data_IF_527273794086
#
_entry.id   IF_527273794086
#
_cell.length_a   1.000
_cell.length_b   1.000
_cell.length_c   1.000
_cell.angle_alpha   90.00
_cell.angle_beta   90.00
_cell.angle_gamma   90.00
#
_symmetry.space_group_name_H-M   'P 1'
#
loop_
_entity.id
_entity.type
_entity.pdbx_description
1 polymer ?
#
# COMPACT_ATOMS: atom_id res chain seq x y z
N UNK A 1 -20.91 -0.68 7.66
CA UNK A 1 -20.93 -1.37 9.06
C UNK A 1 -19.38 -1.81 9.45
N UNK A 2 -18.56 -2.41 8.13
CA UNK A 2 -16.65 -2.05 8.37
C UNK A 2 -16.12 -0.64 8.75
N UNK A 3 -16.34 -0.21 7.32
CA UNK A 3 -16.00 1.04 7.64
C UNK A 3 -15.93 2.34 8.28
N UNK A 4 -17.10 2.38 8.74
CA UNK A 4 -17.81 3.26 9.96
C UNK A 4 -17.38 3.36 10.93
N UNK A 5 -17.32 1.77 11.19
CA UNK A 5 -16.22 1.26 12.85
C UNK A 5 -14.76 1.79 12.61
N UNK A 6 -14.35 1.58 11.55
CA UNK A 6 -12.69 2.18 11.48
C UNK A 6 -12.42 3.56 11.49
N UNK A 7 -13.45 4.41 10.66
CA UNK A 7 -13.32 5.49 10.81
C UNK A 7 -13.34 6.57 12.34
N UNK A 8 -14.37 5.64 13.12
CA UNK A 8 -14.43 6.20 14.58
C UNK A 8 -13.12 6.13 15.41
N UNK A 9 -13.17 4.91 15.33
CA UNK A 9 -11.69 3.92 16.38
C UNK A 9 -10.03 4.47 15.72
N UNK A 10 -10.08 5.20 14.28
CA UNK A 10 -8.81 5.18 13.90
C UNK A 10 -8.64 6.26 13.15
N UNK A 11 -7.89 7.56 13.77
CA UNK A 11 -7.91 8.90 12.18
C UNK A 11 -6.98 8.68 11.63
N UNK A 12 -6.46 7.20 11.50
CA UNK A 12 -6.14 7.26 9.84
C UNK A 12 -6.08 6.96 8.60
N UNK A 13 -8.07 7.09 8.31
CA UNK A 13 -8.64 7.18 7.53
C UNK A 13 -8.58 8.73 6.94
N UNK A 14 -8.76 9.62 8.12
CA UNK A 14 -8.10 11.30 7.63
C UNK A 14 -6.93 11.57 7.05
N UNK A 15 -5.95 10.57 7.02
CA UNK A 15 -4.64 11.15 5.83
C UNK A 15 -4.41 10.12 4.88
N UNK A 16 -5.37 9.79 4.26
CA UNK A 16 -5.38 8.97 3.36
C UNK A 16 -6.56 9.40 2.06
N UNK A 17 -6.53 9.84 0.92
CA UNK A 17 -7.81 10.08 0.05
C UNK A 17 -8.42 8.95 -0.37
N UNK A 18 -8.26 7.35 -0.29
CA UNK A 18 -8.89 6.10 -0.36
C UNK A 18 -8.06 5.03 0.09
N UNK A 19 -9.01 3.79 -0.49
CA UNK A 19 -8.26 2.68 0.24
C UNK A 19 -9.33 1.70 -0.13
N UNK A 20 -8.36 0.15 -0.52
CA UNK A 20 -8.69 -0.40 -1.51
C UNK A 20 -8.85 -1.73 -0.18
N UNK A 21 -9.85 -2.32 0.18
CA UNK A 21 -10.81 -3.12 0.78
C UNK A 21 -10.86 -4.74 -0.07
N UNK A 22 -9.76 -5.94 0.02
CA UNK A 22 -10.16 -6.80 -0.19
C UNK A 22 -11.28 -7.99 -0.36
N UNK A 23 -12.35 -7.64 0.96
CA UNK A 23 -13.80 -8.28 0.54
C UNK A 23 -14.67 -7.20 -0.02
N UNK A 24 -14.30 -6.48 -0.80
CA UNK A 24 -14.87 -5.26 -1.54
C UNK A 24 -14.63 -6.03 -3.20
N UNK A 25 -13.72 -6.41 -3.04
CA UNK A 25 -12.71 -6.43 -4.85
C UNK A 25 -13.21 -7.95 -4.92
N UNK A 26 -12.88 -8.55 -4.07
CA UNK A 26 -12.99 -10.46 -4.01
C UNK A 26 -11.06 -10.68 -4.39
N UNK A 27 -10.20 -9.97 -4.35
CA UNK A 27 -8.93 -10.02 -4.40
C UNK A 27 -8.03 -9.72 -3.34
N UNK A 28 -7.22 -10.21 -2.93
CA UNK A 28 -6.55 -10.18 -1.16
C UNK A 28 -4.93 -10.13 -1.64
N UNK A 29 -4.17 -10.00 -1.17
CA UNK A 29 -2.68 -9.86 -1.33
C UNK A 29 -1.95 -11.22 -1.02
N UNK A 30 -1.18 -11.88 -1.91
CA UNK A 30 -0.38 -11.46 -2.99
C UNK A 30 -0.82 -11.69 -4.34
N UNK A 31 -2.25 -11.72 -4.62
CA UNK A 31 -3.00 -11.69 -5.87
C UNK A 31 -2.43 -10.19 -6.76
N UNK A 32 -2.11 -10.37 -8.20
CA UNK A 32 -1.50 -8.74 -9.03
C UNK A 32 -2.70 -8.13 -8.57
N UNK A 33 -3.99 -8.29 -9.16
CA UNK A 33 -5.20 -7.63 -9.12
C UNK A 33 -5.64 -6.53 -8.28
N UNK A 34 -4.92 -7.10 -6.87
CA UNK A 34 -5.03 -5.91 -5.69
C UNK A 34 -4.32 -4.61 -5.73
N UNK A 35 -3.37 -4.78 -6.44
CA UNK A 35 -2.45 -3.95 -6.32
C UNK A 35 -2.57 -2.88 -7.59
N UNK A 36 -2.97 -3.62 -9.04
CA UNK A 36 -3.74 -3.05 -9.99
C UNK A 36 -5.29 -1.98 -10.13
N UNK A 37 -5.78 -2.66 -9.49
CA UNK A 37 -7.08 -1.82 -8.76
C UNK A 37 -6.44 -0.99 -7.64
N UNK A 38 -5.31 -1.09 -6.78
CA UNK A 38 -4.91 0.26 -6.11
C UNK A 38 -4.51 1.29 -7.23
N UNK A 39 -3.40 1.11 -7.72
CA UNK A 39 -2.86 2.11 -8.82
C UNK A 39 -3.74 2.50 -9.92
N UNK A 40 -4.92 1.73 -10.26
CA UNK A 40 -6.00 2.55 -11.27
C UNK A 40 -7.09 3.56 -10.23
N UNK A 41 -7.42 3.13 -8.95
CA UNK A 41 -7.70 4.17 -8.01
C UNK A 41 -7.43 5.37 -7.70
N UNK A 42 -5.95 5.56 -7.66
CA UNK A 42 -5.01 6.21 -7.28
C UNK A 42 -4.63 7.02 -8.72
N UNK A 43 -5.32 6.90 -9.79
CA UNK A 43 -4.24 7.01 -11.22
C UNK A 43 -3.16 7.26 -11.65
N UNK A 44 -2.43 6.15 -10.91
CA UNK A 44 -0.70 6.08 -11.09
C UNK A 44 -0.31 4.74 -12.19
N UNK A 45 0.60 5.53 -12.33
CA UNK A 45 1.46 3.97 -13.09
C UNK A 45 2.03 3.32 -12.33
N UNK A 46 2.07 2.33 -12.18
CA UNK A 46 3.06 1.19 -10.89
C UNK A 46 4.34 1.59 -11.01
N UNK A 47 5.01 1.96 -11.51
CA UNK A 47 6.12 2.56 -11.15
C UNK A 47 6.77 3.81 -10.65
N UNK A 48 5.60 4.49 -10.53
CA UNK A 48 5.07 5.97 -9.40
C UNK A 48 5.00 5.01 -7.83
N UNK A 49 4.72 4.00 -8.06
CA UNK A 49 3.63 3.20 -6.24
C UNK A 49 4.75 2.80 -5.62
N UNK A 50 4.76 3.52 -4.59
CA UNK A 50 5.55 2.55 -3.33
C UNK A 50 4.76 1.85 -2.41
N UNK A 51 5.08 0.33 -2.66
CA UNK A 51 3.79 -0.38 -1.80
C UNK A 51 4.58 -0.72 -0.28
N UNK A 52 4.15 -0.62 0.91
CA UNK A 52 5.22 -1.47 1.90
C UNK A 52 4.09 -2.16 2.99
N UNK A 53 4.74 -2.96 2.61
CA UNK A 53 3.84 -4.11 3.97
C UNK A 53 4.93 -4.78 4.53
N UNK A 54 4.54 -5.81 5.49
CA UNK A 54 5.37 -6.24 6.62
C UNK A 54 5.44 -7.86 6.45
N UNK A 55 4.76 -8.80 5.13
CA UNK A 55 4.90 -10.01 4.63
C UNK A 55 5.73 -9.84 2.96
N UNK A 56 6.85 -10.50 3.50
CA UNK A 56 7.87 -10.32 1.97
C UNK A 56 7.31 -11.00 0.41
N UNK A 57 6.40 -11.39 1.31
CA UNK A 57 5.73 -12.12 -0.67
C UNK A 57 4.78 -11.23 -1.15
N UNK A 58 4.14 -10.04 0.05
CA UNK A 58 3.42 -9.19 -0.40
C UNK A 58 3.86 -7.99 -1.56
N UNK A 59 5.22 -8.04 -0.58
CA UNK A 59 6.12 -6.76 -1.52
C UNK A 59 6.75 -7.44 -2.61
N UNK A 60 7.17 -8.82 -2.83
CA UNK A 60 7.75 -9.26 -4.02
C UNK A 60 6.53 -9.24 -5.40
N UNK A 61 5.55 -9.36 -4.48
CA UNK A 61 4.06 -9.35 -5.48
C UNK A 61 3.80 -7.85 -6.35
N UNK A 62 4.14 -6.83 -5.59
CA UNK A 62 3.70 -5.44 -6.30
C UNK A 62 4.82 -5.00 -6.86
N UNK A 63 6.19 -5.44 -6.44
CA UNK A 63 7.41 -5.30 -7.45
C UNK A 63 7.09 -5.99 -8.91
N UNK A 64 6.83 -7.36 -8.81
CA UNK A 64 6.61 -7.86 -10.05
C UNK A 64 5.66 -7.28 -10.68
N UNK A 65 4.81 -6.38 -10.50
CA UNK A 65 3.43 -5.11 -11.41
C UNK A 65 3.95 -3.90 -11.51
N UNK A 66 5.70 -3.76 -10.71
CA UNK A 66 6.50 -2.53 -11.41
C UNK A 66 6.18 -1.65 -9.97
N UNK A 67 5.33 -2.24 -9.00
CA UNK A 67 5.88 -1.01 -7.67
C UNK A 67 7.67 -1.00 -7.36
N UNK A 68 7.92 0.05 -6.37
CA UNK A 68 8.33 0.17 -5.44
C UNK A 68 8.43 -0.66 -4.37
N UNK A 69 8.93 -1.49 -4.49
CA UNK A 69 8.84 -2.37 -2.65
C UNK A 69 9.69 -2.33 -1.97
N UNK A 70 8.79 -1.77 -0.44
CA UNK A 70 9.33 -1.59 0.70
C UNK A 70 9.35 -2.92 1.71
N UNK A 71 9.86 -3.90 2.06
CA UNK A 71 9.24 -4.86 3.18
C UNK A 71 9.35 -4.10 4.55
N UNK A 72 8.73 -3.87 5.14
CA UNK A 72 8.37 -3.21 6.51
C UNK A 72 9.08 -3.86 7.51
N UNK A 73 10.59 -3.75 8.39
CA UNK A 73 10.86 -4.25 9.58
C UNK A 73 10.93 -3.19 10.53
N UNK A 74 11.50 -1.89 10.22
CA UNK A 74 10.82 -1.04 11.66
C UNK A 74 10.85 0.24 11.13
N UNK A 75 10.26 1.41 11.81
CA UNK A 75 10.16 2.96 11.90
C UNK A 75 11.39 3.22 11.20
N UNK A 76 12.92 3.32 11.69
CA UNK A 76 13.83 4.15 11.34
C UNK A 76 14.09 3.46 9.96
N UNK A 77 14.23 1.96 9.66
CA UNK A 77 14.51 1.17 8.35
C UNK A 77 13.56 1.94 7.31
N UNK A 78 11.99 2.07 7.61
CA UNK A 78 11.02 3.05 6.84
C UNK A 78 11.49 4.08 6.38
N UNK A 79 11.84 4.75 6.95
CA UNK A 79 12.33 6.29 6.76
C UNK A 79 13.24 5.93 6.18
N UNK A 80 14.55 5.76 6.27
CA UNK A 80 15.40 5.46 5.54
C UNK A 80 15.73 5.19 3.61
N UNK A 81 14.73 4.00 3.79
CA UNK A 81 14.07 3.59 2.59
C UNK A 81 13.22 4.55 1.73
N UNK A 82 12.70 5.28 2.81
CA UNK A 82 12.04 6.36 1.96
C UNK A 82 12.48 7.50 1.37
N UNK A 83 13.58 8.01 2.50
CA UNK A 83 14.36 9.31 1.66
C UNK A 83 15.49 8.41 0.80
N UNK A 84 15.73 7.48 0.38
CA UNK A 84 16.20 7.03 -0.75
C UNK A 84 15.55 6.59 -1.97
N UNK A 85 14.09 6.54 -1.71
CA UNK A 85 13.46 7.28 -3.04
C UNK A 85 12.73 8.63 -3.28
N UNK A 86 13.33 9.17 -2.50
CA UNK A 86 13.60 10.86 -2.69
C UNK A 86 11.98 11.16 -1.47
N UNK A 87 11.80 10.71 -0.82
CA UNK A 87 10.45 10.99 -0.10
C UNK A 87 10.74 11.24 1.08
N UNK A 88 10.87 12.63 1.87
CA UNK A 88 11.03 13.38 3.17
C UNK A 88 9.84 13.18 4.07
N UNK A 89 10.04 13.20 4.83
CA UNK A 89 9.40 12.66 6.36
C UNK A 89 9.86 13.36 7.49
#
# INVERSE_FOLDING_TARGET
>A
HVQEEIKKRYSFPNFIDGAVYSFNIGYRKPEENIYRIAADNAKALPENCIFIDDQLENVQAAIRIGFIGIHFSSYKRLKADLLKNGIII
#
